data_IF_844737307042
#
_entry.id   IF_844737307042
#
_cell.length_a   1.000
_cell.length_b   1.000
_cell.length_c   1.000
_cell.angle_alpha   90.00
_cell.angle_beta   90.00
_cell.angle_gamma   90.00
#
_symmetry.space_group_name_H-M   'P 1'
#
loop_
_entity.id
_entity.type
_entity.pdbx_description
1 polymer ?
#
# COMPACT_ATOMS: atom_id res chain seq x y z
N UNK A 1 10.85 22.21 -3.50
CA UNK A 1 9.36 21.48 -3.27
C UNK A 1 9.41 20.19 -3.77
N UNK A 2 8.94 19.52 -2.66
CA UNK A 2 8.68 17.59 -2.35
C UNK A 2 7.88 17.38 -3.90
N UNK A 3 8.65 16.70 -4.96
CA UNK A 3 7.76 16.74 -6.10
C UNK A 3 6.98 15.05 -5.95
N UNK A 4 5.72 15.13 -6.18
CA UNK A 4 4.87 14.21 -6.10
C UNK A 4 4.88 13.17 -7.81
N UNK A 5 5.96 12.36 -7.54
CA UNK A 5 6.05 11.10 -8.15
C UNK A 5 5.04 9.81 -7.81
N UNK A 6 4.69 9.56 -9.23
CA UNK A 6 3.28 8.84 -9.30
C UNK A 6 4.01 7.43 -9.84
N UNK A 7 3.82 6.28 -9.11
CA UNK A 7 3.99 5.38 -9.92
C UNK A 7 2.64 4.40 -9.87
N UNK A 8 2.23 4.00 -11.27
CA UNK A 8 1.18 3.47 -11.82
C UNK A 8 0.98 2.17 -12.45
N UNK A 9 0.18 1.45 -12.06
CA UNK A 9 0.63 -0.28 -12.52
C UNK A 9 -0.93 -0.50 -12.86
N UNK A 10 -0.79 -1.03 -14.11
CA UNK A 10 -2.45 -1.20 -14.58
C UNK A 10 -2.18 -2.64 -14.82
N UNK A 11 -3.41 -3.45 -14.81
CA UNK A 11 -3.41 -5.00 -15.02
C UNK A 11 -3.63 -4.70 -16.66
N UNK A 12 -3.15 -5.62 -17.77
CA UNK A 12 -2.67 -5.60 -19.17
C UNK A 12 -4.53 -6.78 -19.15
N UNK A 13 -5.56 -7.41 -18.61
CA UNK A 13 -6.23 -7.50 -19.00
C UNK A 13 -7.57 -7.26 -17.89
N UNK A 14 -8.65 -7.30 -18.32
CA UNK A 14 -9.91 -7.39 -17.31
C UNK A 14 -9.52 -7.95 -16.48
N UNK A 15 -10.50 -7.95 -14.71
CA UNK A 15 -10.40 -8.72 -13.95
C UNK A 15 -11.83 -9.65 -14.40
N UNK A 16 -11.39 -11.05 -14.20
CA UNK A 16 -12.32 -12.24 -14.03
C UNK A 16 -13.61 -11.44 -13.16
N UNK A 17 -14.98 -12.26 -13.56
CA UNK A 17 -16.32 -12.13 -12.58
C UNK A 17 -16.54 -13.12 -11.66
N UNK A 18 -17.04 -12.58 -10.44
CA UNK A 18 -17.41 -13.81 -9.93
C UNK A 18 -16.64 -13.84 -8.70
N UNK A 19 -16.18 -14.75 -7.90
CA UNK A 19 -15.25 -15.14 -6.85
C UNK A 19 -13.46 -14.48 -7.79
N UNK A 20 -12.64 -13.73 -6.74
CA UNK A 20 -11.52 -13.51 -7.21
C UNK A 20 -10.73 -13.34 -6.47
N UNK A 21 -9.14 -13.83 -5.89
CA UNK A 21 -8.67 -13.36 -5.45
C UNK A 21 -7.93 -12.36 -6.27
N UNK A 22 -7.55 -11.01 -5.76
CA UNK A 22 -6.45 -10.54 -6.23
C UNK A 22 -5.44 -10.17 -5.38
N UNK A 23 -4.27 -10.10 -5.65
CA UNK A 23 -3.00 -10.41 -5.05
C UNK A 23 -1.92 -8.47 -5.72
N UNK A 24 -1.73 -7.81 -4.56
CA UNK A 24 -0.37 -6.79 -5.36
C UNK A 24 0.51 -7.51 -4.78
N UNK A 25 1.86 -7.58 -5.10
CA UNK A 25 3.07 -8.05 -4.46
C UNK A 25 4.25 -7.30 -4.86
N UNK A 26 4.84 -6.25 -3.76
CA UNK A 26 5.96 -5.74 -3.64
C UNK A 26 7.38 -6.39 -3.37
N UNK A 27 8.39 -6.39 -4.41
CA UNK A 27 9.70 -6.60 -4.20
C UNK A 27 10.43 -6.00 -3.99
N UNK A 28 11.45 -5.64 -2.93
CA UNK A 28 12.49 -4.22 -2.71
C UNK A 28 13.26 -5.00 -3.38
N UNK A 29 14.49 -3.81 -4.11
CA UNK A 29 15.50 -4.42 -4.56
C UNK A 29 16.67 -4.10 -3.15
N UNK A 30 16.13 -3.56 -2.38
CA UNK A 30 17.21 -4.07 -0.88
C UNK A 30 15.98 -3.51 0.20
N UNK A 31 16.75 -4.11 1.11
CA UNK A 31 15.96 -3.91 2.40
C UNK A 31 16.20 -2.28 3.03
N UNK A 32 15.79 -1.29 2.69
CA UNK A 32 15.65 -0.41 3.06
C UNK A 32 14.88 0.43 3.16
N UNK A 33 14.73 2.09 4.00
CA UNK A 33 13.84 3.02 3.53
C UNK A 33 13.61 4.13 2.31
N UNK A 34 12.56 3.78 1.44
CA UNK A 34 12.45 4.60 0.59
C UNK A 34 12.78 3.87 -0.79
N UNK A 35 13.98 2.93 -0.61
CA UNK A 35 13.88 2.27 -1.58
C UNK A 35 13.31 1.71 -2.76
N UNK A 36 13.11 1.68 -3.46
CA UNK A 36 12.66 0.83 -4.86
C UNK A 36 12.29 -0.80 -4.99
N UNK A 37 11.33 -0.70 -5.49
CA UNK A 37 11.07 -2.28 -5.85
C UNK A 37 10.57 -2.33 -7.57
N UNK A 38 10.18 -4.02 -7.29
CA UNK A 38 8.69 -4.42 -8.58
C UNK A 38 7.75 -4.92 -7.75
N UNK A 39 6.84 -4.01 -8.37
CA UNK A 39 5.09 -4.25 -8.10
C UNK A 39 4.81 -5.65 -9.12
N UNK A 40 3.94 -6.70 -8.56
CA UNK A 40 3.23 -7.51 -9.44
C UNK A 40 1.72 -7.69 -9.03
N UNK A 41 0.81 -8.15 -10.24
CA UNK A 41 -0.29 -7.80 -9.92
C UNK A 41 -1.01 -9.35 -10.51
N UNK A 42 -1.76 -10.04 -9.60
CA UNK A 42 -2.00 -11.04 -10.01
C UNK A 42 -3.75 -11.26 -9.74
N UNK A 43 -4.79 -11.70 -10.30
CA UNK A 43 -5.90 -12.37 -10.34
C UNK A 43 -6.05 -13.76 -10.28
N UNK A 44 -6.70 -14.43 -9.18
CA UNK A 44 -6.83 -15.97 -9.60
C UNK A 44 -5.23 -17.29 -9.57
N UNK A 45 -3.84 -16.38 -8.89
CA UNK A 45 -2.68 -16.95 -9.16
C UNK A 45 -1.92 -16.65 -10.50
N UNK A 46 -2.77 -15.98 -11.82
CA UNK A 46 -2.13 -15.53 -12.85
C UNK A 46 -1.70 -14.38 -12.82
N UNK A 47 -0.26 -13.76 -13.18
CA UNK A 47 0.13 -12.42 -13.27
C UNK A 47 -0.90 -11.97 -14.52
N UNK A 48 -0.97 -10.58 -13.96
CA UNK A 48 -1.96 -9.98 -14.85
C UNK A 48 -1.09 -8.16 -15.07
N UNK A 49 -0.17 -8.10 -14.59
CA UNK A 49 0.42 -6.91 -14.60
C UNK A 49 1.46 -6.72 -13.91
N UNK A 50 2.46 -5.86 -13.96
CA UNK A 50 3.71 -5.73 -13.76
C UNK A 50 4.33 -4.37 -13.93
N UNK A 51 5.07 -3.71 -13.00
CA UNK A 51 5.89 -2.05 -13.39
C UNK A 51 7.11 -2.02 -12.51
N UNK A 52 7.56 -0.72 -12.20
CA UNK A 52 8.71 -0.18 -11.70
C UNK A 52 8.17 1.00 -10.74
N UNK A 53 8.17 0.71 -9.39
CA UNK A 53 8.35 1.88 -8.44
C UNK A 53 9.80 1.83 -8.17
N UNK A 54 10.47 3.27 -8.63
CA UNK A 54 11.88 3.79 -8.39
C UNK A 54 11.99 3.97 -6.67
N UNK A 55 11.18 4.48 -5.70
CA UNK A 55 11.36 4.70 -4.90
C UNK A 55 9.47 4.87 -4.20
N UNK A 56 9.76 4.05 -2.70
CA UNK A 56 8.78 4.37 -1.87
C UNK A 56 8.88 5.23 -0.94
N UNK A 57 7.93 5.82 0.17
CA UNK A 57 7.66 6.56 0.95
C UNK A 57 8.81 6.28 2.22
N UNK A 58 9.67 7.45 1.92
CA UNK A 58 10.94 7.37 3.23
C UNK A 58 10.34 7.53 4.66
N UNK A 59 9.43 8.22 5.26
CA UNK A 59 8.61 9.00 6.61
C UNK A 59 7.60 8.18 6.63
N UNK A 60 6.28 8.95 6.35
CA UNK A 60 5.21 9.04 6.77
C UNK A 60 4.17 9.28 5.67
N UNK A 61 3.44 7.91 5.61
CA UNK A 61 2.16 8.15 4.52
C UNK A 61 1.52 9.06 4.55
N UNK A 62 0.70 9.42 5.51
CA UNK A 62 -0.18 10.41 5.91
C UNK A 62 -0.36 11.19 6.84
N UNK A 63 -1.22 11.89 7.10
CA UNK A 63 -1.80 13.11 8.06
C UNK A 63 -2.77 13.24 8.07
N UNK A 64 -3.80 12.58 7.43
CA UNK A 64 -4.96 12.97 6.89
C UNK A 64 -5.97 11.12 6.80
N UNK A 65 -5.44 11.06 5.61
CA UNK A 65 -5.86 9.71 4.80
C UNK A 65 -5.48 8.01 5.82
N UNK A 66 -6.57 7.15 5.80
CA UNK A 66 -6.00 5.79 6.20
C UNK A 66 -6.43 4.93 5.85
N UNK A 67 -6.44 3.97 6.36
CA UNK A 67 -6.60 2.53 5.08
C UNK A 67 -7.45 2.18 5.28
N UNK A 68 -8.28 2.37 4.01
CA UNK A 68 -10.06 2.06 3.62
C UNK A 68 -10.11 0.67 3.67
N UNK A 69 -11.15 -0.20 3.49
CA UNK A 69 -11.69 -1.79 3.09
C UNK A 69 -12.95 -1.52 2.27
N UNK A 70 -13.06 -1.46 0.89
CA UNK A 70 -14.37 -1.78 0.17
C UNK A 70 -14.92 -0.12 -0.11
N UNK A 71 -14.59 0.67 0.88
CA UNK A 71 -14.71 2.11 0.02
C UNK A 71 -13.64 3.29 0.54
N UNK A 72 -13.34 4.02 -0.48
CA UNK A 72 -11.90 5.17 -0.44
C UNK A 72 -13.09 6.28 0.13
N UNK A 73 -12.40 7.19 0.97
CA UNK A 73 -12.71 7.92 1.98
C UNK A 73 -12.02 9.17 1.65
N UNK A 74 -12.31 10.22 0.46
CA UNK A 74 -11.42 11.36 0.16
C UNK A 74 -10.83 11.39 -1.30
N UNK A 75 -9.74 11.67 -1.01
CA UNK A 75 -9.24 11.81 -2.85
C UNK A 75 -8.96 10.86 -3.22
N UNK A 76 -9.34 10.57 -4.46
CA UNK A 76 -9.00 9.42 -5.24
C UNK A 76 -7.26 8.96 -5.13
N UNK A 77 -6.84 8.00 -5.36
CA UNK A 77 -5.33 6.80 -5.52
C UNK A 77 -5.12 7.18 -6.65
N UNK A 78 -5.96 6.99 -7.65
CA UNK A 78 -5.78 7.63 -8.99
C UNK A 78 -6.65 8.97 -9.79
N UNK A 79 -5.93 9.53 -10.35
CA UNK A 79 -7.41 10.33 -11.30
C UNK A 79 -7.95 9.66 -12.04
N UNK A 80 -7.80 8.68 -12.76
CA UNK A 80 -8.69 7.47 -13.77
C UNK A 80 -10.14 7.46 -13.14
N UNK A 81 -9.86 7.22 -12.07
CA UNK A 81 -11.10 7.14 -11.38
C UNK A 81 -11.60 8.26 -10.68
N UNK A 82 -11.57 9.21 -10.67
CA UNK A 82 -11.75 10.46 -9.78
C UNK A 82 -13.25 10.99 -9.98
N UNK A 83 -13.59 10.56 -11.05
CA UNK A 83 -15.30 10.71 -11.40
C UNK A 83 -16.06 10.38 -10.55
N UNK A 84 -15.92 8.84 -9.97
CA UNK A 84 -16.79 7.92 -10.09
C UNK A 84 -16.69 8.00 -8.13
N UNK A 85 -16.67 9.05 -7.41
CA UNK A 85 -16.71 9.60 -6.19
C UNK A 85 -18.14 9.38 -5.52
N UNK A 86 -18.52 8.47 -4.57
CA UNK A 86 -17.60 8.15 -3.26
C UNK A 86 -16.91 6.70 -3.28
N UNK A 87 -16.90 5.97 -4.58
CA UNK A 87 -16.12 5.04 -4.86
C UNK A 87 -16.51 3.51 -3.79
N UNK A 88 -17.68 3.60 -3.51
CA UNK A 88 -18.15 2.37 -2.85
C UNK A 88 -18.28 1.28 -3.59
N UNK A 89 -17.58 0.11 -2.76
CA UNK A 89 -17.32 -1.31 -3.70
C UNK A 89 -18.36 -1.95 -3.92
N UNK A 90 -19.19 -2.73 -4.82
CA UNK A 90 -20.10 -2.84 -5.01
C UNK A 90 -20.13 -4.41 -5.33
N UNK A 91 -19.16 -5.20 -4.80
CA UNK A 91 -18.84 -6.50 -4.29
C UNK A 91 -19.04 -6.81 -2.93
N UNK A 92 -18.77 -8.27 -2.62
CA UNK A 92 -18.38 -8.40 -1.07
C UNK A 92 -16.73 -8.68 -1.26
N UNK A 93 -16.43 -8.00 0.07
CA UNK A 93 -14.93 -8.54 0.60
C UNK A 93 -15.19 -9.58 1.13
N UNK A 94 -14.51 -11.05 0.93
CA UNK A 94 -14.80 -12.01 1.85
C UNK A 94 -13.10 -12.22 2.52
N UNK A 95 -12.18 -11.99 2.38
CA UNK A 95 -10.98 -11.79 3.19
C UNK A 95 -9.99 -10.90 2.62
N UNK A 96 -9.36 -10.02 3.84
CA UNK A 96 -7.92 -9.12 2.99
C UNK A 96 -7.10 -10.05 3.94
N UNK A 97 -6.00 -10.11 3.51
CA UNK A 97 -4.45 -10.58 4.11
C UNK A 97 -3.73 -9.83 4.07
N UNK A 98 -2.57 -9.18 4.39
CA UNK A 98 -1.62 -8.70 4.36
C UNK A 98 -0.35 -9.74 4.95
N UNK A 99 0.14 -9.90 3.79
CA UNK A 99 1.25 -10.91 4.04
C UNK A 99 3.24 -10.27 4.02
N UNK A 100 3.31 -10.02 5.25
CA UNK A 100 4.97 -9.20 5.39
C UNK A 100 5.52 -10.44 5.38
N UNK A 101 6.58 -10.47 4.63
CA UNK A 101 7.67 -11.74 4.98
C UNK A 101 8.20 -11.38 6.21
N UNK A 102 8.26 -12.63 6.69
CA UNK A 102 8.92 -12.65 8.25
C UNK A 102 10.09 -12.01 8.62
N UNK A 103 9.80 -10.77 9.32
CA UNK A 103 11.10 -10.23 10.00
C UNK A 103 11.51 -10.48 10.78
N UNK A 104 13.49 -11.09 11.59
CA UNK A 104 13.38 -11.29 12.48
C UNK A 104 12.72 -10.85 13.75
N UNK A 105 12.50 -11.39 14.88
CA UNK A 105 11.85 -11.03 15.80
C UNK A 105 12.06 -9.83 16.67
N UNK A 106 13.75 -9.36 16.56
CA UNK A 106 14.92 -8.35 16.64
C UNK A 106 14.33 -7.23 16.17
N UNK A 107 13.94 -7.42 14.26
CA UNK A 107 13.67 -6.18 13.83
C UNK A 107 12.44 -5.45 13.82
N UNK A 108 11.89 -6.89 14.44
CA UNK A 108 9.80 -6.36 14.57
C UNK A 108 10.02 -5.43 16.35
N UNK A 109 10.58 -5.60 16.93
CA UNK A 109 10.91 -5.53 18.32
C UNK A 109 11.42 -3.77 18.34
N UNK A 110 12.93 -3.88 17.31
CA UNK A 110 13.55 -2.46 17.25
C UNK A 110 12.79 -1.90 16.48
N UNK A 111 11.34 -2.23 15.75
CA UNK A 111 10.66 -1.15 14.90
C UNK A 111 9.51 -0.62 16.06
N UNK A 112 8.64 -1.58 17.16
CA UNK A 112 8.12 -1.32 17.92
C UNK A 112 8.82 -0.36 19.05
N UNK A 113 9.84 -0.51 19.61
CA UNK A 113 10.05 0.37 20.52
C UNK A 113 11.01 1.59 20.00
N UNK A 114 11.37 1.84 18.60
CA UNK A 114 11.49 2.93 17.79
C UNK A 114 9.98 3.82 18.05
N UNK A 115 8.76 3.14 17.59
CA UNK A 115 7.50 3.84 17.76
C UNK A 115 7.37 3.87 19.25
N UNK A 116 7.53 3.55 20.33
CA UNK A 116 7.00 4.02 21.41
C UNK A 116 8.36 5.29 22.22
N UNK A 117 9.50 5.10 21.71
CA UNK A 117 10.16 5.75 22.14
C UNK A 117 10.01 7.54 21.43
N UNK A 118 9.70 7.74 20.09
CA UNK A 118 8.83 8.59 19.59
C UNK A 118 6.99 8.85 19.83
N UNK A 119 6.56 8.05 20.57
CA UNK A 119 5.11 8.50 20.92
C UNK A 119 5.49 9.76 22.34
N UNK A 120 6.61 9.34 23.69
CA UNK A 120 6.41 9.15 24.59
C UNK A 120 7.44 10.78 24.61
N UNK A 121 8.28 11.19 23.61
CA UNK A 121 9.18 11.88 23.70
C UNK A 121 8.36 13.69 23.17
N UNK A 122 7.39 13.84 22.29
CA UNK A 122 6.79 14.31 22.15
C UNK A 122 5.69 14.64 23.04
N UNK A 123 5.10 14.29 24.31
CA UNK A 123 4.18 14.42 25.28
C UNK A 123 4.05 15.18 26.64
N UNK A 124 5.65 15.72 26.51
CA UNK A 124 5.53 16.44 27.62
C UNK A 124 6.44 18.24 27.80
N UNK A 125 5.00 19.04 27.52
CA UNK A 125 5.42 20.38 27.17
C UNK A 125 6.48 21.39 27.73
N UNK A 126 6.45 22.38 27.18
CA UNK A 126 6.55 24.09 27.27
C UNK A 126 8.08 24.55 27.30
#
# INVERSE_FOLDING_TARGET
MMGVEHSRQVATEPLPTGDVTVRMLFEADRQERGGGGTVSMYANDVKIGEGRMDKTVFFRFSGYAGMDIGRDNGLPVDRAYGDRSPYAFTGTVKKMVFDLKPAAHQEEEALHQHGSVHGVAAGISA
#
